data_IF_452661948700
#
_entry.id   IF_452661948700
#
_cell.length_a   1.000
_cell.length_b   1.000
_cell.length_c   1.000
_cell.angle_alpha   90.00
_cell.angle_beta   90.00
_cell.angle_gamma   90.00
#
_symmetry.space_group_name_H-M   'P 1'
#
loop_
_entity.id
_entity.type
_entity.pdbx_description
1 polymer ?
#
# COMPACT_ATOMS: atom_id res chain seq x y z
N UNK A 1 -2.97 19.35 -20.67
CA UNK A 1 -2.48 18.62 -19.74
C UNK A 1 -3.30 17.03 -19.32
N UNK A 2 -4.58 17.94 -19.05
CA UNK A 2 -5.90 16.71 -18.17
C UNK A 2 -5.14 14.85 -19.32
N UNK A 3 -5.58 15.10 -20.65
CA UNK A 3 -5.38 14.36 -21.08
C UNK A 3 -4.02 13.16 -20.91
N UNK A 4 -3.07 13.96 -20.17
CA UNK A 4 -2.02 12.22 -20.04
C UNK A 4 -1.77 12.38 -18.70
N UNK A 5 -2.71 13.12 -17.02
CA UNK A 5 -3.08 12.26 -16.54
C UNK A 5 -3.33 11.41 -15.93
N UNK A 6 -4.29 10.77 -16.72
CA UNK A 6 -4.84 9.71 -16.23
C UNK A 6 -3.81 7.99 -16.54
N UNK A 7 -2.99 8.24 -17.87
CA UNK A 7 -1.95 7.27 -18.41
C UNK A 7 -1.08 7.16 -17.50
N UNK A 8 -0.53 8.44 -16.77
CA UNK A 8 0.56 8.49 -15.96
C UNK A 8 0.67 8.34 -14.67
N UNK A 9 -0.62 8.61 -14.24
CA UNK A 9 -1.23 8.28 -13.20
C UNK A 9 -1.36 6.34 -13.02
N UNK A 10 -1.73 5.88 -13.74
CA UNK A 10 -2.39 4.15 -14.27
C UNK A 10 -0.54 3.47 -14.02
N UNK A 11 -0.01 4.19 -15.13
CA UNK A 11 1.29 3.44 -15.29
C UNK A 11 2.41 3.78 -13.85
N UNK A 12 2.08 4.66 -13.22
CA UNK A 12 2.91 5.03 -11.98
C UNK A 12 2.37 4.23 -10.79
N UNK A 13 1.27 4.63 -10.88
CA UNK A 13 0.40 3.20 -9.61
C UNK A 13 0.82 1.75 -10.06
N UNK A 14 0.43 1.55 -10.93
CA UNK A 14 1.23 -0.46 -11.14
C UNK A 14 2.66 -0.61 -10.99
N UNK A 15 3.43 0.58 -11.70
CA UNK A 15 5.38 0.54 -11.05
C UNK A 15 5.57 0.37 -9.93
N UNK A 16 4.56 1.56 -9.12
CA UNK A 16 4.83 1.32 -8.07
C UNK A 16 4.80 0.02 -7.27
N UNK A 17 3.40 -0.27 -7.21
CA UNK A 17 2.89 -1.72 -6.79
C UNK A 17 3.80 -2.79 -7.02
N UNK A 18 4.10 -2.64 -8.69
CA UNK A 18 5.10 -3.82 -8.81
C UNK A 18 6.69 -3.65 -7.76
N UNK A 19 6.95 -2.40 -7.82
CA UNK A 19 7.72 -2.35 -6.88
C UNK A 19 7.86 -2.15 -5.59
N UNK A 20 6.85 -2.41 -5.00
CA UNK A 20 7.17 -2.81 -3.67
C UNK A 20 6.51 -3.98 -3.79
N UNK A 21 5.51 -4.79 -4.20
CA UNK A 21 5.74 -6.17 -4.28
C UNK A 21 6.85 -7.00 -4.46
N UNK A 22 8.00 -6.86 -5.75
CA UNK A 22 9.35 -6.94 -5.92
C UNK A 22 9.76 -7.05 -4.26
N UNK A 23 10.24 -5.34 -3.33
CA UNK A 23 10.78 -5.70 -2.47
C UNK A 23 9.51 -6.40 -1.04
N UNK A 24 8.63 -6.71 -1.28
CA UNK A 24 7.57 -7.75 -0.64
C UNK A 24 8.28 -9.13 -0.91
N UNK A 25 8.68 -9.33 -1.15
CA UNK A 25 9.10 -10.53 -2.02
C UNK A 25 10.57 -10.95 -1.38
N UNK A 26 10.84 -9.79 -1.53
CA UNK A 26 12.36 -10.22 -1.22
C UNK A 26 12.11 -10.02 0.06
N UNK A 27 11.76 -9.70 0.80
CA UNK A 27 11.88 -9.81 2.38
C UNK A 27 11.26 -10.91 2.97
N UNK A 28 9.89 -11.03 2.29
CA UNK A 28 9.82 -12.80 2.69
C UNK A 28 10.74 -13.78 2.11
N UNK A 29 11.29 -13.45 1.30
CA UNK A 29 12.48 -14.75 0.96
C UNK A 29 13.90 -14.84 1.57
N UNK A 30 14.18 -13.23 1.96
CA UNK A 30 16.02 -12.73 2.46
C UNK A 30 15.71 -11.58 2.64
N UNK A 31 15.31 -11.82 4.26
CA UNK A 31 14.95 -10.82 5.33
C UNK A 31 16.39 -9.94 5.34
N UNK A 32 17.24 -10.06 4.84
CA UNK A 32 18.78 -9.91 5.85
C UNK A 32 19.51 -8.60 4.30
N UNK A 33 18.64 -9.22 3.06
CA UNK A 33 18.97 -8.07 2.09
C UNK A 33 18.32 -7.03 1.84
N UNK A 34 17.44 -7.07 2.61
CA UNK A 34 16.40 -5.04 2.80
C UNK A 34 17.60 -4.32 2.90
N UNK A 35 18.36 -4.50 3.23
CA UNK A 35 19.42 -3.44 3.96
C UNK A 35 20.86 -3.01 2.97
N UNK A 36 20.66 -3.76 2.03
CA UNK A 36 21.22 -4.42 0.56
C UNK A 36 20.25 -2.77 -0.45
N UNK A 37 21.48 -2.14 -1.03
CA UNK A 37 20.99 -1.23 -2.32
C UNK A 37 20.44 -2.07 -3.10
N UNK A 38 19.31 -1.39 -4.04
CA UNK A 38 18.82 -2.18 -5.11
C UNK A 38 19.94 -2.16 -5.70
N UNK A 39 20.18 -0.78 -6.72
CA UNK A 39 21.70 -0.85 -7.54
C UNK A 39 22.53 -0.11 -7.17
N UNK A 40 24.15 -0.56 -7.72
CA UNK A 40 24.99 -0.04 -7.46
C UNK A 40 25.06 1.91 -7.89
N UNK A 41 24.40 1.90 -9.00
CA UNK A 41 24.14 3.61 -9.21
C UNK A 41 23.11 4.42 -8.98
N UNK A 42 21.95 4.10 -8.04
CA UNK A 42 21.48 4.69 -7.41
C UNK A 42 21.16 3.92 -6.03
N UNK A 43 22.07 4.90 -4.69
CA UNK A 43 22.27 4.11 -3.51
C UNK A 43 20.87 4.02 -2.77
N UNK A 44 19.99 3.66 -3.16
CA UNK A 44 18.49 3.85 -2.33
C UNK A 44 18.26 1.86 -1.94
N UNK A 45 18.64 2.08 -0.36
CA UNK A 45 18.20 0.54 0.43
C UNK A 45 17.26 0.26 -0.53
N UNK A 46 16.61 -1.02 -0.37
CA UNK A 46 15.77 -1.84 -0.69
C UNK A 46 14.22 -1.30 -0.28
N UNK A 47 14.95 -1.12 1.15
CA UNK A 47 13.27 -0.94 1.95
C UNK A 47 13.06 0.39 1.95
N UNK A 48 13.67 1.46 1.73
CA UNK A 48 13.63 2.71 1.23
C UNK A 48 12.48 2.76 -0.12
N UNK A 49 13.32 2.21 -1.20
CA UNK A 49 12.30 1.86 -2.53
C UNK A 49 11.18 0.80 -1.93
N UNK A 50 10.83 -0.11 -1.27
CA UNK A 50 9.56 -0.32 -1.34
C UNK A 50 8.57 0.41 -0.45
N UNK A 51 8.74 1.31 0.65
CA UNK A 51 7.97 2.27 1.08
C UNK A 51 8.11 3.70 0.36
N UNK A 52 8.50 4.06 -0.36
CA UNK A 52 8.20 5.04 -1.60
C UNK A 52 7.59 4.48 -2.95
N UNK A 53 7.53 2.95 -3.18
CA UNK A 53 7.07 2.98 -4.39
C UNK A 53 5.70 2.34 -4.18
N UNK A 54 5.13 1.67 -2.53
CA UNK A 54 3.86 1.92 -1.87
C UNK A 54 3.62 3.46 -1.99
N UNK A 55 3.96 3.96 -1.13
CA UNK A 55 3.76 5.43 -1.31
C UNK A 55 2.92 6.21 -2.36
N UNK A 56 4.08 6.18 -3.57
CA UNK A 56 3.98 6.30 -4.70
C UNK A 56 2.64 5.85 -5.30
N UNK A 57 2.08 4.30 -5.45
CA UNK A 57 1.30 3.51 -5.81
C UNK A 57 -0.17 3.70 -5.11
N UNK A 58 0.01 4.32 -4.08
CA UNK A 58 -1.08 5.05 -2.76
C UNK A 58 -1.78 6.48 -3.55
N UNK A 59 -0.98 7.40 -3.34
CA UNK A 59 -1.03 8.24 -3.88
C UNK A 59 -1.81 8.45 -5.18
N UNK A 60 -1.20 7.58 -6.38
CA UNK A 60 -1.70 7.42 -8.00
C UNK A 60 -2.85 6.72 -7.44
N UNK A 61 -3.46 5.68 -6.96
CA UNK A 61 -4.81 5.00 -6.42
C UNK A 61 -5.89 5.80 -6.01
N UNK A 62 -5.35 7.02 -4.98
CA UNK A 62 -6.06 8.05 -4.34
C UNK A 62 -7.08 8.58 -5.20
N UNK A 63 -5.58 9.14 -5.98
CA UNK A 63 -5.79 10.48 -7.19
C UNK A 63 -7.26 10.49 -8.38
N UNK A 64 -6.31 9.23 -8.74
CA UNK A 64 -7.12 8.54 -9.88
C UNK A 64 -8.82 8.29 -9.36
N UNK A 65 -8.71 7.31 -8.37
CA UNK A 65 -10.26 7.39 -7.66
C UNK A 65 -11.01 8.44 -7.30
N UNK A 66 -10.14 9.53 -6.60
CA UNK A 66 -10.87 10.53 -6.39
C UNK A 66 -11.32 11.73 -7.41
N UNK A 67 -10.57 11.67 -8.71
CA UNK A 67 -10.62 12.49 -9.74
C UNK A 67 -11.70 11.60 -10.74
N UNK A 68 -11.49 9.99 -11.04
CA UNK A 68 -12.35 9.45 -12.17
C UNK A 68 -13.38 8.32 -11.64
N UNK A 69 -13.23 8.35 -10.79
CA UNK A 69 -14.42 7.11 -9.44
C UNK A 69 -14.16 5.77 -10.24
N UNK A 70 -13.34 5.51 -10.71
CA UNK A 70 -12.90 3.72 -10.81
C UNK A 70 -11.18 3.43 -11.55
N UNK A 71 -11.04 2.57 -11.15
CA UNK A 71 -9.92 2.26 -11.32
C UNK A 71 -9.57 1.53 -12.82
N UNK A 72 -10.41 0.53 -13.06
CA UNK A 72 -10.57 -0.36 -14.49
C UNK A 72 -11.60 -0.29 -15.16
N UNK A 73 -12.83 -0.14 -14.53
CA UNK A 73 -13.71 -0.90 -15.27
C UNK A 73 -14.90 1.03 -15.26
N UNK A 74 -15.89 0.67 -15.98
CA UNK A 74 -16.96 2.05 -16.09
C UNK A 74 -17.52 2.46 -14.73
N UNK A 75 -18.46 3.69 -15.10
CA UNK A 75 -18.66 4.92 -14.40
C UNK A 75 -20.07 3.75 -13.36
N UNK A 76 -19.84 4.07 -12.03
CA UNK A 76 -21.28 4.12 -11.05
C UNK A 76 -20.45 5.36 -10.49
N UNK A 77 -21.64 6.56 -10.69
CA UNK A 77 -20.63 8.08 -10.04
C UNK A 77 -19.86 8.52 -9.70
N UNK A 78 -19.46 9.66 -9.62
CA UNK A 78 -18.34 9.85 -8.78
C UNK A 78 -18.33 9.80 -7.19
N UNK A 79 -17.39 8.76 -6.78
CA UNK A 79 -17.60 8.34 -5.82
C UNK A 79 -16.72 10.03 -4.83
N UNK A 80 -17.06 10.12 -3.31
CA UNK A 80 -16.83 11.30 -2.89
C UNK A 80 -15.43 11.05 -2.55
N UNK A 81 -14.71 11.85 -2.19
CA UNK A 81 -13.11 11.66 -1.92
C UNK A 81 -13.11 11.54 -0.52
N UNK A 82 -14.07 11.13 0.49
CA UNK A 82 -14.03 10.78 1.62
C UNK A 82 -13.81 9.01 1.14
N UNK A 83 -15.10 8.52 0.61
CA UNK A 83 -14.82 6.83 -0.60
C UNK A 83 -13.57 6.18 -1.14
N UNK A 84 -13.16 7.78 -1.83
CA UNK A 84 -12.20 7.55 -2.37
C UNK A 84 -10.78 6.99 -1.28
N UNK A 85 -10.77 7.83 -0.19
CA UNK A 85 -10.19 8.02 0.63
C UNK A 85 -9.66 6.56 1.56
N UNK A 86 -11.12 6.23 2.27
CA UNK A 86 -11.61 5.00 2.72
C UNK A 86 -11.33 3.36 1.74
N UNK A 87 -11.64 3.53 0.56
CA UNK A 87 -11.02 2.31 -0.44
C UNK A 87 -9.36 2.29 -0.91
N UNK A 88 -8.41 3.32 -0.57
CA UNK A 88 -7.25 3.47 -0.67
C UNK A 88 -6.98 3.05 0.45
N UNK A 89 -6.98 3.74 1.60
CA UNK A 89 -6.75 3.07 2.86
C UNK A 89 -6.14 1.86 3.46
N UNK A 90 -7.89 1.62 2.91
CA UNK A 90 -8.34 -0.28 3.29
C UNK A 90 -7.65 -0.95 2.19
N UNK A 91 -7.02 -0.76 1.03
CA UNK A 91 -7.10 -1.88 -0.14
C UNK A 91 -5.55 -1.74 0.16
N UNK A 92 -4.52 -0.84 0.80
CA UNK A 92 -3.30 -0.61 1.23
C UNK A 92 -2.68 -1.26 2.15
N UNK A 93 -3.90 -0.83 3.51
CA UNK A 93 -3.68 -1.44 5.02
C UNK A 93 -3.72 -3.14 4.85
N UNK A 94 -5.05 -3.71 4.04
CA UNK A 94 -4.94 -5.27 3.67
C UNK A 94 -3.44 -5.87 2.88
N UNK A 95 -2.87 -4.94 1.37
CA UNK A 95 -1.69 -5.13 1.52
C UNK A 95 -0.48 -5.47 2.11
N UNK A 96 -0.28 -4.43 3.48
CA UNK A 96 0.74 -4.69 3.95
C UNK A 96 0.72 -5.45 4.66
N UNK A 97 -0.97 -5.83 5.33
CA UNK A 97 -1.60 -6.85 6.41
C UNK A 97 -1.20 -8.14 6.00
N UNK A 98 -1.50 -8.53 4.63
CA UNK A 98 -1.19 -9.72 3.92
C UNK A 98 0.11 -9.96 3.76
N UNK A 99 1.07 -9.32 2.97
CA UNK A 99 2.73 -8.99 3.15
C UNK A 99 3.09 -9.53 5.10
N UNK A 100 2.51 -8.90 6.05
CA UNK A 100 3.17 -9.30 7.41
C UNK A 100 2.76 -10.90 8.04
N UNK A 101 1.67 -11.29 7.48
CA UNK A 101 1.13 -12.64 7.85
C UNK A 101 1.72 -13.53 6.95
N UNK A 102 2.41 -13.25 5.17
CA UNK A 102 3.42 -13.97 4.92
C UNK A 102 5.22 -13.83 5.59
N UNK A 103 4.94 -12.86 5.70
CA UNK A 103 6.20 -12.43 6.79
C UNK A 103 6.46 -13.14 8.41
N UNK A 104 5.83 -13.16 8.65
CA UNK A 104 4.98 -13.60 10.04
C UNK A 104 5.55 -15.48 10.03
N UNK A 105 4.69 -15.86 8.54
CA UNK A 105 4.82 -17.45 8.38
C UNK A 105 6.36 -18.14 8.06
N UNK A 106 6.71 -16.75 7.28
CA UNK A 106 8.02 -17.28 6.93
C UNK A 106 9.51 -17.08 8.42
N UNK A 107 9.11 -16.29 8.54
CA UNK A 107 10.35 -15.17 9.62
C UNK A 107 9.46 -15.63 10.63
N UNK A 108 8.74 -16.44 11.62
CA UNK A 108 8.00 -15.99 13.06
C UNK A 108 8.86 -15.08 14.01
N UNK A 109 10.63 -14.88 13.95
CA UNK A 109 11.18 -14.49 15.03
C UNK A 109 11.54 -13.21 14.54
N UNK A 110 10.85 -12.59 13.30
CA UNK A 110 10.70 -11.26 13.18
C UNK A 110 9.68 -10.42 13.40
N UNK A 111 8.53 -10.89 14.24
CA UNK A 111 7.43 -9.97 14.43
C UNK A 111 7.58 -9.05 15.37
N UNK A 112 9.25 -9.26 16.23
CA UNK A 112 10.32 -8.24 17.15
C UNK A 112 10.77 -7.33 16.66
N UNK A 113 10.82 -7.48 15.48
CA UNK A 113 11.70 -6.54 14.69
C UNK A 113 10.52 -5.11 14.28
N UNK A 114 11.39 -4.02 14.00
CA UNK A 114 10.89 -2.77 13.47
C UNK A 114 10.81 -2.95 12.24
N UNK A 115 9.13 -1.91 11.59
CA UNK A 115 8.79 -2.13 10.51
C UNK A 115 9.19 -1.67 9.84
N UNK A 116 10.07 -0.70 9.79
CA UNK A 116 10.85 0.30 9.05
C UNK A 116 12.15 0.61 9.71
N UNK A 117 13.14 0.86 9.36
CA UNK A 117 14.41 1.75 9.64
C UNK A 117 14.38 3.34 9.91
N UNK A 118 13.06 3.44 9.34
CA UNK A 118 12.89 4.87 10.19
C UNK A 118 12.22 5.13 11.59
N UNK A 119 11.28 4.05 11.87
CA UNK A 119 10.69 4.68 13.08
C UNK A 119 10.88 3.09 13.89
N UNK A 120 11.72 3.31 14.96
CA UNK A 120 11.60 2.40 16.09
C UNK A 120 10.57 1.31 16.57
N UNK A 121 9.53 1.73 16.12
CA UNK A 121 7.55 1.86 16.57
C UNK A 121 7.22 2.00 15.35
N UNK A 122 5.98 1.41 14.98
CA UNK A 122 5.26 0.19 15.73
C UNK A 122 6.36 -1.26 15.01
N UNK A 123 6.83 -2.17 15.87
CA UNK A 123 7.00 -3.67 15.47
C UNK A 123 6.04 -4.24 14.54
N UNK A 124 6.79 -5.09 14.17
CA UNK A 124 5.94 -5.54 12.73
C UNK A 124 4.70 -6.23 12.94
N UNK A 125 4.10 -6.68 14.63
CA UNK A 125 3.41 -7.59 14.90
C UNK A 125 2.04 -6.54 14.76
N UNK A 126 2.53 -5.05 15.88
CA UNK A 126 1.76 -3.86 15.90
C UNK A 126 1.27 -3.53 14.54
N UNK A 127 2.28 -3.17 14.01
CA UNK A 127 1.84 -2.85 12.60
C UNK A 127 0.58 -3.50 11.51
N UNK A 128 0.73 -5.38 11.60
CA UNK A 128 -0.23 -6.07 11.13
C UNK A 128 -1.83 -5.54 11.90
N UNK A 129 -1.34 -5.61 13.57
CA UNK A 129 -2.75 -5.23 14.34
C UNK A 129 -2.97 -4.14 13.96
N UNK A 130 -2.76 -3.12 13.50
CA UNK A 130 -3.31 -2.19 13.57
C UNK A 130 -3.63 -2.02 11.32
N UNK A 131 -3.39 -2.36 10.46
CA UNK A 131 -3.64 -2.44 9.18
C UNK A 131 -4.27 -3.52 9.54
N UNK A 132 -4.71 -4.50 10.17
CA UNK A 132 -6.34 -5.04 10.21
C UNK A 132 -7.20 -4.17 11.33
N UNK A 133 -6.77 -3.08 11.71
CA UNK A 133 -8.17 -2.55 12.39
C UNK A 133 -8.55 -1.18 11.88
N UNK A 134 -7.06 -0.49 10.70
CA UNK A 134 -7.64 0.10 9.72
C UNK A 134 -8.63 -0.12 8.55
N UNK A 135 -8.20 -1.35 8.13
CA UNK A 135 -8.96 -2.15 7.30
C UNK A 135 -10.34 -2.55 7.60
N UNK A 136 -10.89 -2.75 8.89
CA UNK A 136 -11.68 -3.50 9.45
C UNK A 136 -12.78 -1.44 9.28
N UNK A 137 -12.22 -0.55 9.79
CA UNK A 137 -12.49 0.58 9.94
C UNK A 137 -13.23 1.20 8.44
N UNK A 138 -12.13 0.74 7.59
CA UNK A 138 -12.55 1.39 6.22
C UNK A 138 -13.03 0.37 5.42
N UNK A 139 -13.54 -0.94 5.75
CA UNK A 139 -14.61 -1.66 5.16
C UNK A 139 -16.20 -1.07 5.93
N UNK A 140 -16.15 -0.98 7.10
CA UNK A 140 -16.88 -0.52 7.65
C UNK A 140 -17.89 0.98 7.66
N UNK A 141 -16.49 1.68 7.66
CA UNK A 141 -17.26 2.94 6.64
C UNK A 141 -17.29 2.71 5.40
N UNK A 142 -16.98 1.99 4.44
CA UNK A 142 -17.97 2.05 3.55
C UNK A 142 -19.21 1.52 3.19
N UNK A 143 -18.71 0.74 4.18
CA UNK A 143 -20.55 -0.20 4.25
C UNK A 143 -21.46 0.99 4.74
N UNK A 144 -21.36 1.22 5.91
CA UNK A 144 -22.22 2.46 6.58
C UNK A 144 -22.32 3.61 5.58
N UNK A 145 -21.65 4.39 4.49
CA UNK A 145 -22.25 4.93 3.50
C UNK A 145 -22.27 4.16 2.78
N UNK A 146 -22.61 3.14 2.08
CA UNK A 146 -23.12 2.94 0.82
C UNK A 146 -24.70 2.65 1.36
N UNK A 147 -24.93 2.50 3.02
CA UNK A 147 -26.65 2.49 3.16
C UNK A 147 -27.07 4.09 3.67
N UNK A 148 -26.20 4.78 3.41
CA UNK A 148 -26.88 5.87 3.87
C UNK A 148 -27.46 6.96 2.59
N UNK A 149 -26.88 6.35 1.39
CA UNK A 149 -26.50 6.89 0.02
C UNK A 149 -27.22 6.55 -0.96
N UNK A 150 -27.52 5.05 -0.82
CA UNK A 150 -28.47 3.62 -0.94
C UNK A 150 -29.88 3.63 -1.24
#
# INVERSE_FOLDING_TARGET
MRTMFRPAAETLMVAGLLGWAYVAAVAVLRPDALSIHIATVLPMRRDTFGAVSLALSFACAYALRARTGTFWVRRAGRPDAAEAGLAAVGGYAFLVWVYLCFNNLSHPRTTRYRFTHFWEHPSEGTTAVLCFLVLSACLFGLRVRKARHG
#
